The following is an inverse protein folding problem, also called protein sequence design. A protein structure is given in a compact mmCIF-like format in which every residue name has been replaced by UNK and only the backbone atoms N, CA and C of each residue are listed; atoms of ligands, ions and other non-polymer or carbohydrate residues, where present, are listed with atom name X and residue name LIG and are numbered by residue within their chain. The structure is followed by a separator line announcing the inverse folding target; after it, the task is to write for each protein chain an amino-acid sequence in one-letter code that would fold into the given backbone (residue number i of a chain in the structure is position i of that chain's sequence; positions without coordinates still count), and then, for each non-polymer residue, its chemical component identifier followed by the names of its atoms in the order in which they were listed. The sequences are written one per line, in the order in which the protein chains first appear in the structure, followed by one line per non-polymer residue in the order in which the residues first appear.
data_IF_888010106130
#
_entry.id   IF_888010106130
#
_cell.length_a   1.000
_cell.length_b   1.000
_cell.length_c   1.000
_cell.angle_alpha   90.00
_cell.angle_beta   90.00
_cell.angle_gamma   90.00
#
_symmetry.space_group_name_H-M   'P 1'
#
loop_
_entity.id
_entity.type
_entity.pdbx_description
1 polymer ?
#
# COMPACT_ATOMS: atom_id res chain seq x y z
N UNK A 1 -5.67 12.75 -22.35
CA UNK A 1 -4.53 11.36 -21.96
C UNK A 1 -3.17 12.30 -21.49
N UNK A 2 -3.07 12.01 -20.53
CA UNK A 2 -1.50 11.82 -19.65
C UNK A 2 -0.73 11.02 -20.66
N UNK A 3 0.01 11.43 -21.04
CA UNK A 3 1.61 10.29 -21.84
C UNK A 3 1.90 9.64 -20.03
N UNK A 4 1.61 8.43 -20.15
CA UNK A 4 2.37 7.64 -18.84
C UNK A 4 3.93 7.36 -19.56
N UNK A 5 4.12 8.13 -18.81
CA UNK A 5 5.78 8.41 -18.96
C UNK A 5 6.48 7.14 -18.81
N UNK A 6 7.05 6.45 -19.09
CA UNK A 6 8.10 5.44 -19.11
C UNK A 6 9.11 5.50 -17.79
N UNK A 7 9.17 6.96 -17.52
CA UNK A 7 10.68 7.40 -16.56
C UNK A 7 10.64 7.28 -15.14
N UNK A 8 9.40 6.42 -14.36
CA UNK A 8 8.77 6.93 -13.85
C UNK A 8 8.78 5.73 -12.19
N UNK A 9 9.14 5.00 -12.71
CA UNK A 9 10.20 4.22 -11.68
C UNK A 9 11.89 4.32 -11.05
N UNK A 10 12.37 4.85 -12.42
CA UNK A 10 14.20 5.36 -11.84
C UNK A 10 14.11 6.03 -10.60
N UNK A 11 13.90 6.55 -10.17
CA UNK A 11 13.70 7.30 -8.79
C UNK A 11 13.41 6.87 -8.03
N UNK A 12 15.22 7.49 -7.23
CA UNK A 12 15.47 7.32 -5.65
C UNK A 12 15.86 5.23 -5.18
N UNK A 13 16.87 5.10 -6.29
CA UNK A 13 18.30 4.42 -5.95
C UNK A 13 19.06 5.22 -5.99
N UNK A 14 19.62 6.21 -5.03
CA UNK A 14 21.11 6.55 -4.62
C UNK A 14 21.71 4.88 -4.74
N UNK A 15 22.67 4.56 -5.52
CA UNK A 15 23.23 2.91 -5.16
C UNK A 15 25.06 3.50 -4.31
N UNK A 16 24.34 3.42 -3.64
CA UNK A 16 25.47 2.78 -2.11
C UNK A 16 24.93 0.86 -1.87
N UNK A 17 26.37 0.88 -2.42
CA UNK A 17 26.97 -0.38 -1.78
C UNK A 17 26.01 -1.69 -1.18
N UNK A 18 25.86 -2.64 -2.52
CA UNK A 18 25.00 -3.42 -2.11
C UNK A 18 25.27 -4.43 -0.17
N UNK A 19 24.05 -3.43 0.18
CA UNK A 19 23.64 -3.69 1.40
C UNK A 19 22.00 -4.40 1.05
N UNK A 20 22.12 -5.74 0.86
CA UNK A 20 20.67 -6.08 0.79
C UNK A 20 19.61 -5.93 1.63
N UNK A 21 18.97 -5.08 1.31
CA UNK A 21 17.60 -4.78 1.99
C UNK A 21 16.96 -6.02 2.43
N UNK A 22 17.45 -5.66 3.72
CA UNK A 22 16.84 -7.30 5.15
C UNK A 22 15.45 -6.47 6.05
N UNK A 23 15.11 -4.89 5.21
CA UNK A 23 13.88 -4.38 7.00
C UNK A 23 13.03 -3.87 5.44
N UNK A 24 11.94 -3.96 6.01
CA UNK A 24 10.81 -3.37 5.43
C UNK A 24 10.75 -1.42 5.36
N UNK A 25 11.83 -1.38 6.30
CA UNK A 25 12.05 0.49 6.34
C UNK A 25 12.57 0.78 4.88
N UNK A 26 13.44 -0.27 3.95
CA UNK A 26 14.49 -0.02 2.72
C UNK A 26 13.43 0.18 1.77
N UNK A 27 11.99 0.07 1.86
CA UNK A 27 10.95 0.22 0.76
C UNK A 27 10.31 1.51 1.59
N UNK A 28 9.71 2.56 0.29
CA UNK A 28 9.18 3.39 0.12
C UNK A 28 8.10 3.79 -0.74
N UNK A 29 7.03 4.48 -0.50
CA UNK A 29 5.64 4.79 -0.69
C UNK A 29 5.81 6.36 -1.08
N UNK A 30 6.21 6.86 -2.10
CA UNK A 30 6.27 8.15 -2.06
C UNK A 30 7.09 8.89 -1.08
N UNK A 31 7.89 8.77 -0.83
CA UNK A 31 9.24 8.72 0.04
C UNK A 31 9.06 8.70 1.79
N UNK A 32 7.90 8.05 1.56
CA UNK A 32 7.44 7.95 3.19
C UNK A 32 7.91 6.37 3.44
N UNK A 33 8.54 5.93 4.43
CA UNK A 33 9.18 4.54 4.76
C UNK A 33 8.27 4.12 6.10
N UNK A 34 8.55 3.05 6.50
CA UNK A 34 7.70 2.18 7.72
C UNK A 34 9.06 3.23 8.91
N UNK A 35 8.05 3.38 10.00
CA UNK A 35 9.27 4.08 10.97
C UNK A 35 8.78 5.61 11.14
N UNK A 36 9.17 6.36 10.01
CA UNK A 36 9.33 7.67 9.89
C UNK A 36 8.37 8.25 10.51
N UNK A 37 8.40 9.17 11.20
CA UNK A 37 7.27 10.44 11.35
C UNK A 37 6.33 11.16 11.03
N UNK A 38 5.01 10.93 10.69
CA UNK A 38 3.81 11.88 10.18
C UNK A 38 4.32 13.17 10.32
N UNK A 39 5.01 13.45 11.38
CA UNK A 39 5.47 15.34 11.33
C UNK A 39 7.00 15.51 10.68
N UNK A 40 7.12 15.01 10.24
CA UNK A 40 8.32 14.86 9.05
C UNK A 40 8.00 15.58 7.74
N UNK A 41 6.58 15.37 7.38
CA UNK A 41 5.63 15.31 6.63
C UNK A 41 4.52 16.48 6.28
N UNK A 42 4.05 16.17 7.48
CA UNK A 42 3.21 17.44 7.75
C UNK A 42 2.70 17.98 9.16
N UNK A 43 2.36 18.86 9.86
CA UNK A 43 2.23 19.51 11.11
C UNK A 43 1.14 18.60 11.62
N UNK A 44 1.15 18.81 13.10
CA UNK A 44 -0.03 18.17 14.23
C UNK A 44 -1.22 18.58 13.44
N UNK A 45 -1.49 19.40 13.54
CA UNK A 45 -2.60 20.21 13.32
C UNK A 45 -3.36 20.14 11.70
N UNK A 46 -2.25 19.61 10.94
CA UNK A 46 -3.19 18.97 9.69
C UNK A 46 -3.27 17.31 9.64
N UNK A 47 -2.42 16.63 10.46
CA UNK A 47 -2.59 15.16 10.49
C UNK A 47 -4.07 15.19 11.38
N UNK A 48 -4.46 16.04 12.44
CA UNK A 48 -5.90 15.74 13.00
C UNK A 48 -6.89 16.19 12.20
N UNK A 49 -6.81 17.05 10.70
CA UNK A 49 -7.93 17.34 10.12
C UNK A 49 -7.66 16.37 9.34
N UNK A 50 -7.40 15.51 8.75
CA UNK A 50 -7.37 14.59 7.89
C UNK A 50 -8.09 13.19 7.95
N UNK A 51 -8.64 12.66 6.46
CA UNK A 51 -9.85 12.07 7.20
C UNK A 51 -10.01 10.67 7.54
N UNK A 52 -10.11 10.00 8.55
CA UNK A 52 -9.91 8.97 9.31
C UNK A 52 -10.69 7.64 8.70
N UNK A 53 -10.24 6.37 8.53
CA UNK A 53 -10.88 5.48 8.16
C UNK A 53 -11.93 4.94 9.68
N UNK A 54 -13.18 4.87 9.44
CA UNK A 54 -14.44 4.57 10.55
C UNK A 54 -14.21 3.20 10.56
N UNK A 55 -13.85 2.18 9.83
CA UNK A 55 -14.95 0.95 9.57
C UNK A 55 -13.97 -0.29 10.24
N UNK A 56 -13.35 0.39 10.90
CA UNK A 56 -12.37 -0.43 11.74
C UNK A 56 -12.94 -0.55 13.57
N UNK A 57 -13.72 -2.09 13.57
CA UNK A 57 -14.69 -1.26 15.10
C UNK A 57 -13.65 -1.46 16.45
N UNK A 58 -12.34 -1.87 16.45
CA UNK A 58 -10.85 -1.18 17.19
C UNK A 58 -9.89 -0.57 16.99
N UNK A 59 -10.19 0.17 17.48
CA UNK A 59 -9.16 1.92 17.52
C UNK A 59 -7.80 2.07 17.81
N UNK A 60 -7.49 0.60 18.21
CA UNK A 60 -5.87 0.32 18.61
C UNK A 60 -4.63 1.21 17.05
N UNK A 61 -5.17 1.05 16.17
CA UNK A 61 -4.11 1.84 15.31
C UNK A 61 -5.52 3.08 14.22
N UNK A 62 -4.56 4.22 13.93
CA UNK A 62 -5.73 5.19 12.84
C UNK A 62 -4.80 4.98 11.87
N UNK A 63 -5.61 4.44 10.75
CA UNK A 63 -5.23 5.02 9.22
C UNK A 63 -6.06 6.57 8.78
N UNK A 64 -5.34 7.15 8.16
CA UNK A 64 -5.76 8.30 7.51
C UNK A 64 -5.97 7.93 6.06
N UNK A 65 -6.50 7.58 5.54
CA UNK A 65 -6.63 7.44 3.79
C UNK A 65 -6.91 8.51 3.10
N UNK A 66 -6.43 8.76 1.83
CA UNK A 66 -6.91 9.32 0.47
C UNK A 66 -5.43 10.90 0.61
N UNK A 67 -4.26 10.41 1.55
CA UNK A 67 -3.38 11.61 1.25
C UNK A 67 -3.20 12.11 -0.19
N UNK A 68 -2.80 13.37 -0.46
CA UNK A 68 -2.60 13.67 -1.80
C UNK A 68 -1.85 15.03 -1.64
N UNK A 69 -0.48 15.16 -1.64
CA UNK A 69 0.21 16.06 -1.97
C UNK A 69 1.25 16.13 -3.67
N UNK A 70 1.03 17.37 -4.04
CA UNK A 70 1.19 17.95 -5.26
C UNK A 70 3.01 17.39 -5.40
N UNK A 71 3.81 16.81 -4.39
CA UNK A 71 4.74 15.89 -4.33
C UNK A 71 4.37 14.21 -4.82
N UNK A 72 3.49 14.18 -4.62
CA UNK A 72 3.16 12.31 -5.25
C UNK A 72 2.96 12.38 -6.92
N UNK A 73 4.01 11.45 -7.25
CA UNK A 73 4.69 11.35 -9.00
C UNK A 73 3.92 9.75 -9.22
N UNK A 74 3.75 9.03 -8.61
CA UNK A 74 3.24 7.37 -8.88
C UNK A 74 2.27 7.28 -8.29
N UNK A 75 1.47 7.38 -7.02
CA UNK A 75 0.30 6.85 -6.43
C UNK A 75 -0.44 8.17 -6.62
N UNK A 76 -2.00 7.42 -7.36
CA UNK A 76 -3.16 8.84 -7.12
C UNK A 76 -3.79 8.80 -5.95
N UNK A 77 -3.58 7.66 -4.67
CA UNK A 77 -3.93 7.98 -3.75
C UNK A 77 -2.96 6.92 -2.63
N UNK A 78 -2.77 7.97 -1.40
CA UNK A 78 -2.06 7.15 0.20
C UNK A 78 -2.71 6.94 1.29
N UNK A 79 -2.40 5.88 1.67
CA UNK A 79 -2.80 5.54 3.09
C UNK A 79 -1.81 5.30 4.01
N UNK A 80 -1.98 6.03 5.43
CA UNK A 80 -1.18 5.97 5.81
C UNK A 80 -1.89 5.03 7.53
N UNK A 81 -1.08 4.47 8.16
CA UNK A 81 -1.34 4.08 9.89
C UNK A 81 -0.70 4.15 10.54
N UNK A 82 -0.83 4.65 11.47
CA UNK A 82 0.05 4.24 12.74
C UNK A 82 -0.90 4.31 13.88
N UNK A 83 0.27 3.78 15.22
CA UNK A 83 -1.00 3.60 16.55
C UNK A 83 -1.17 4.83 17.21
N UNK A 84 -2.55 4.52 17.68
CA UNK A 84 -3.41 5.70 17.53
C UNK A 84 -3.19 6.41 18.89
N UNK A 85 -2.35 5.90 19.95
CA UNK A 85 -1.83 6.68 20.78
C UNK A 85 -0.63 6.97 20.87
N UNK A 86 0.46 7.25 19.96
CA UNK A 86 1.77 7.19 19.87
C UNK A 86 1.96 8.93 18.88
N UNK A 87 1.90 9.25 19.76
CA UNK A 87 2.32 11.30 19.86
C UNK A 87 2.83 11.71 18.91
N UNK A 88 3.92 10.94 18.03
CA UNK A 88 4.78 10.87 17.02
C UNK A 88 4.90 10.58 15.85
N UNK A 89 3.39 9.47 15.96
CA UNK A 89 2.92 9.54 14.97
C UNK A 89 3.62 8.19 13.84
N UNK A 90 4.51 7.32 14.58
CA UNK A 90 5.11 6.68 13.64
C UNK A 90 4.25 5.56 13.11
N UNK A 91 4.55 5.98 11.60
CA UNK A 91 3.96 4.99 10.38
C UNK A 91 4.45 3.56 10.87
N UNK A 92 3.35 2.99 10.72
CA UNK A 92 3.13 1.42 10.62
C UNK A 92 2.61 0.39 9.60
N UNK A 93 1.60 1.30 8.15
CA UNK A 93 1.53 0.92 7.36
C UNK A 93 1.50 2.00 6.62
N UNK A 94 2.10 1.81 5.19
CA UNK A 94 1.61 2.29 3.95
C UNK A 94 0.67 1.74 2.68
N UNK A 95 0.17 2.32 2.00
CA UNK A 95 -0.77 1.94 1.40
C UNK A 95 -0.79 3.14 -0.17
N UNK A 96 -0.08 2.47 -1.28
CA UNK A 96 -0.49 3.75 -2.24
C UNK A 96 -1.14 2.58 -3.36
N UNK A 97 -2.31 3.30 -4.07
CA UNK A 97 -3.16 2.67 -5.13
C UNK A 97 -3.29 3.40 -6.34
N UNK A 98 -3.38 3.13 -7.38
CA UNK A 98 -3.26 3.68 -9.00
C UNK A 98 -4.65 2.83 -9.84
N UNK A 99 -5.29 3.24 -9.99
CA UNK A 99 -6.53 3.27 -10.84
C UNK A 99 -6.02 2.70 -12.38
N UNK A 100 -6.74 1.42 -12.53
CA UNK A 100 -7.36 1.42 -14.08
C UNK A 100 -8.19 0.51 -14.60
N UNK A 101 -8.78 1.79 -14.68
CA UNK A 101 -10.56 1.36 -15.01
C UNK A 101 -10.88 1.15 -16.19
N UNK A 102 -9.86 1.73 -17.01
CA UNK A 102 -10.83 1.25 -18.32
C UNK A 102 -10.54 -0.76 -19.01
N UNK A 103 -8.96 -1.14 -17.86
CA UNK A 103 -8.15 -2.59 -18.72
C UNK A 103 -7.15 -2.99 -17.46
N UNK A 104 -7.87 -4.35 -16.59
CA UNK A 104 -7.65 -4.68 -15.90
C UNK A 104 -6.24 -5.75 -16.05
N UNK A 105 -6.10 -5.62 -17.44
CA UNK A 105 -4.81 -6.44 -17.86
C UNK A 105 -3.71 -5.47 -18.07
N UNK A 106 -3.90 -3.97 -18.08
CA UNK A 106 -2.56 -3.40 -17.60
C UNK A 106 -2.13 -3.40 -15.47
N UNK A 107 -3.33 -3.09 -15.16
CA UNK A 107 -2.65 -3.68 -14.24
C UNK A 107 -1.92 -4.85 -13.31
N UNK A 108 -2.46 -6.09 -14.14
CA UNK A 108 -1.24 -6.97 -14.17
C UNK A 108 0.40 -6.82 -14.68
N UNK A 109 -0.02 -6.44 -15.75
CA UNK A 109 1.19 -5.79 -16.05
C UNK A 109 2.24 -4.91 -15.20
N UNK A 110 1.58 -3.60 -15.04
CA UNK A 110 2.42 -3.03 -14.07
C UNK A 110 2.45 -3.99 -12.32
N UNK A 111 2.39 -4.63 -11.95
CA UNK A 111 2.12 -5.69 -11.08
C UNK A 111 3.08 -6.14 -11.27
N UNK A 112 3.70 -7.10 -12.31
CA UNK A 112 4.30 -8.05 -12.36
C UNK A 112 5.88 -7.20 -12.64
N UNK A 113 5.86 -5.88 -12.99
CA UNK A 113 6.67 -5.19 -12.95
C UNK A 113 7.47 -4.54 -11.93
N UNK A 114 6.72 -4.66 -10.87
CA UNK A 114 6.70 -3.71 -9.39
C UNK A 114 7.33 -5.20 -8.53
N UNK A 115 6.21 -6.30 -9.22
CA UNK A 115 6.91 -7.76 -8.18
C UNK A 115 8.47 -7.99 -8.46
N UNK A 116 8.34 -7.57 -9.62
CA UNK A 116 10.58 -7.95 -10.17
C UNK A 116 11.31 -6.92 -9.27
N UNK A 117 10.79 -5.80 -9.52
CA UNK A 117 11.61 -4.74 -8.58
C UNK A 117 11.82 -5.18 -6.85
N UNK A 118 10.31 -5.50 -6.40
CA UNK A 118 10.71 -5.53 -5.22
C UNK A 118 11.23 -7.21 -4.75
N UNK A 119 11.05 -8.29 -5.67
CA UNK A 119 11.88 -9.54 -5.68
C UNK A 119 13.48 -9.22 -5.70
N UNK A 120 14.50 -8.23 -6.24
CA UNK A 120 15.61 -7.63 -6.56
C UNK A 120 15.94 -7.11 -5.15
N UNK A 121 15.13 -6.01 -4.71
CA UNK A 121 15.31 -5.51 -3.31
C UNK A 121 15.47 -6.16 -2.36
N UNK A 122 14.46 -7.28 -2.54
CA UNK A 122 14.10 -8.61 -1.08
C UNK A 122 14.53 -10.02 -1.37
N UNK A 123 15.75 -9.77 -2.17
CA UNK A 123 15.72 -11.50 -2.67
C UNK A 123 15.49 -12.63 -1.64
N UNK A 124 16.09 -12.36 -0.29
CA UNK A 124 15.42 -13.35 1.00
C UNK A 124 14.07 -13.55 1.50
N UNK A 125 13.10 -13.18 0.52
CA UNK A 125 11.84 -12.64 1.31
C UNK A 125 11.05 -13.77 0.97
N UNK A 126 10.28 -14.30 1.92
CA UNK A 126 9.06 -15.70 1.77
C UNK A 126 8.32 -14.76 0.68
N UNK A 127 8.26 -15.26 -0.76
CA UNK A 127 7.07 -15.08 -1.83
C UNK A 127 6.24 -15.82 -1.74
N UNK A 128 5.16 -15.70 -1.76
CA UNK A 128 3.83 -15.93 -1.72
C UNK A 128 2.52 -15.22 -2.81
N UNK A 129 2.20 -15.88 -3.80
CA UNK A 129 0.90 -15.89 -4.74
C UNK A 129 -0.17 -16.55 -4.56
N UNK A 130 -1.40 -15.37 -4.37
CA UNK A 130 -2.58 -15.80 -4.05
C UNK A 130 -3.97 -15.01 -5.13
N UNK A 131 -4.69 -15.86 -5.31
CA UNK A 131 -5.81 -15.10 -5.82
C UNK A 131 -7.44 -15.77 -5.10
N UNK A 132 -7.80 -14.63 -4.72
CA UNK A 132 -9.28 -14.58 -3.89
C UNK A 132 -10.05 -14.01 -4.58
N UNK A 133 -11.46 -14.09 -4.09
CA UNK A 133 -12.51 -13.25 -3.84
C UNK A 133 -12.23 -12.31 -3.30
N UNK A 134 -12.81 -10.96 -3.92
CA UNK A 134 -12.93 -9.55 -2.59
C UNK A 134 -13.76 -10.29 -1.26
N UNK A 135 -13.62 -10.09 -0.18
CA UNK A 135 -14.69 -9.90 1.04
C UNK A 135 -15.59 -9.49 1.26
N UNK A 136 -15.38 -7.88 0.92
CA UNK A 136 -16.40 -6.53 0.47
C UNK A 136 -17.18 -7.36 -0.54
N UNK A 137 -17.11 -7.73 -1.96
CA UNK A 137 -18.52 -8.23 -2.27
C UNK A 137 -18.72 -9.19 -2.45
N UNK A 138 -19.97 -9.05 -2.46
CA UNK A 138 -21.04 -10.47 -1.43
C UNK A 138 -21.18 -10.86 -2.68
N UNK A 139 -21.46 -10.95 -3.84
CA UNK A 139 -21.39 -11.67 -5.10
C UNK A 139 -20.62 -12.67 -5.40
N UNK A 140 -19.27 -12.02 -4.81
CA UNK A 140 -18.05 -12.98 -4.80
C UNK A 140 -17.82 -13.01 -6.56
N UNK A 141 -18.03 -11.81 -7.11
CA UNK A 141 -17.47 -11.66 -8.58
C UNK A 141 -16.02 -11.30 -8.72
N UNK A 142 -15.96 -10.04 -7.57
CA UNK A 142 -14.99 -9.50 -7.65
C UNK A 142 -13.70 -10.16 -7.05
N UNK A 143 -12.42 -10.20 -7.50
CA UNK A 143 -11.12 -10.92 -7.56
C UNK A 143 -10.02 -10.14 -7.05
N UNK A 144 -9.34 -10.83 -6.03
CA UNK A 144 -8.08 -10.31 -6.25
C UNK A 144 -6.84 -11.26 -6.40
N UNK A 145 -5.48 -10.22 -6.92
CA UNK A 145 -4.49 -11.27 -7.91
C UNK A 145 -3.27 -10.59 -7.01
N UNK A 146 -2.94 -11.14 -5.96
CA UNK A 146 -2.10 -10.92 -4.93
C UNK A 146 -0.50 -11.66 -5.19
N UNK A 147 0.66 -10.68 -4.83
CA UNK A 147 1.92 -11.16 -4.53
C UNK A 147 2.42 -10.66 -3.15
N UNK A 148 2.89 -11.04 -2.32
CA UNK A 148 3.32 -10.91 -0.60
C UNK A 148 4.64 -11.76 -0.74
N UNK A 149 5.52 -10.57 -0.02
CA UNK A 149 6.66 -10.69 0.61
C UNK A 149 6.87 -10.60 1.64
N UNK A 150 7.27 -11.50 2.58
CA UNK A 150 7.21 -11.62 4.13
C UNK A 150 8.81 -11.44 4.87
N UNK A 151 8.94 -10.93 5.22
CA UNK A 151 9.78 -10.11 6.43
C UNK A 151 10.17 -10.09 7.70
N UNK A 152 11.16 -10.36 8.18
CA UNK A 152 11.17 -10.40 9.87
C UNK A 152 10.05 -9.62 10.55
N UNK A 153 10.53 -8.21 9.97
CA UNK A 153 9.57 -7.25 10.81
C UNK A 153 8.46 -6.72 10.19
N UNK A 154 7.94 -7.32 8.90
CA UNK A 154 6.45 -7.12 8.63
C UNK A 154 6.25 -7.72 6.61
N UNK A 155 5.84 -7.05 5.72
CA UNK A 155 5.27 -7.75 4.55
C UNK A 155 4.85 -6.72 3.46
N UNK A 156 5.83 -6.41 2.46
CA UNK A 156 5.37 -6.06 1.30
C UNK A 156 4.57 -6.80 0.32
N UNK A 157 2.91 -6.93 -0.16
CA UNK A 157 2.54 -6.92 -0.82
C UNK A 157 1.92 -6.19 -2.47
N UNK A 158 1.31 -6.69 -3.28
CA UNK A 158 1.28 -5.94 -4.44
C UNK A 158 0.09 -6.63 -5.21
N UNK A 159 -1.04 -5.87 -5.41
CA UNK A 159 -2.54 -6.37 -5.51
C UNK A 159 -2.89 -6.14 -6.42
N UNK A 160 -2.93 -6.48 -7.55
CA UNK A 160 -4.86 -5.83 -8.93
C UNK A 160 -5.99 -6.37 -8.06
N UNK A 161 -7.29 -5.24 -8.07
CA UNK A 161 -8.09 -5.67 -7.74
C UNK A 161 -9.09 -5.68 -8.67
N UNK A 162 -9.70 -6.60 -9.07
CA UNK A 162 -10.63 -6.83 -10.24
C UNK A 162 -12.24 -6.84 -9.84
N UNK A 163 -12.41 -5.10 -9.72
CA UNK A 163 -13.60 -5.35 -9.02
C UNK A 163 -15.18 -5.79 -10.52
N UNK A 164 -16.01 -6.67 -9.56
CA UNK A 164 -17.18 -6.90 -10.93
C UNK A 164 -18.04 -5.52 -11.30
N UNK A 165 -18.90 -5.77 -12.45
CA UNK A 165 -19.21 -4.45 -12.76
C UNK A 165 -20.23 -3.70 -11.96
N UNK A 166 -20.67 -4.21 -10.90
CA UNK A 166 -22.02 -3.92 -9.71
C UNK A 166 -21.13 -3.19 -8.96
N UNK A 167 -19.87 -3.44 -8.82
CA UNK A 167 -18.83 -2.15 -8.08
C UNK A 167 -18.20 -1.69 -8.45
N UNK A 168 -17.61 -1.57 -9.72
CA UNK A 168 -17.41 -0.30 -11.00
C UNK A 168 -18.61 0.68 -11.17
N UNK A 169 -19.51 0.53 -11.09
CA UNK A 169 -20.92 0.92 -11.33
C UNK A 169 -20.88 2.15 -9.51
N UNK A 170 -20.50 1.60 -8.40
CA UNK A 170 -20.15 2.63 -7.00
C UNK A 170 -19.11 3.06 -6.95
N UNK A 171 -18.10 3.01 -8.00
CA UNK A 171 -17.16 3.55 -7.73
C UNK A 171 -15.76 3.09 -6.99
N UNK A 172 -15.99 2.02 -7.10
CA UNK A 172 -14.90 1.09 -6.93
C UNK A 172 -13.80 0.82 -8.34
N UNK A 173 -12.96 1.49 -9.05
CA UNK A 173 -12.10 1.47 -10.29
C UNK A 173 -11.07 0.11 -9.91
N UNK A 174 -10.81 -1.03 -10.58
CA UNK A 174 -10.18 -1.91 -10.91
C UNK A 174 -8.56 -0.77 -10.50
N UNK A 175 -7.86 -1.55 -9.54
CA UNK A 175 -6.74 -0.89 -9.87
C UNK A 175 -5.51 -2.25 -9.17
N UNK A 176 -4.09 -1.22 -9.15
CA UNK A 176 -3.53 -1.54 -8.35
C UNK A 176 -2.83 -0.69 -7.15
N UNK A 177 -2.75 -2.11 -6.14
CA UNK A 177 -2.12 -1.45 -4.31
C UNK A 177 -0.74 -2.19 -4.29
N UNK A 178 -0.16 -1.31 -3.67
CA UNK A 178 1.11 -1.61 -3.42
C UNK A 178 1.35 -1.52 -1.74
N UNK A 179 1.12 -2.19 -0.75
CA UNK A 179 0.90 -2.09 0.64
C UNK A 179 2.14 -2.52 1.53
N UNK A 180 2.54 -1.76 2.89
CA UNK A 180 3.74 -2.36 3.53
C UNK A 180 3.42 -2.32 4.81
N UNK A 181 3.55 -3.39 5.58
CA UNK A 181 2.52 -3.46 6.89
C UNK A 181 3.94 -3.67 8.13
N UNK A 182 3.92 -3.19 9.20
CA UNK A 182 4.57 -3.96 10.30
C UNK A 182 3.71 -5.01 10.44
N UNK A 183 4.43 -6.51 11.36
CA UNK A 183 3.91 -7.80 11.59
C UNK A 183 3.20 -7.31 12.40
N UNK A 184 3.21 -6.66 13.60
CA UNK A 184 2.09 -6.20 14.59
C UNK A 184 1.12 -5.46 13.86
N UNK A 185 0.99 -4.69 12.94
CA UNK A 185 0.08 -3.68 12.47
C UNK A 185 -1.00 -5.39 11.46
N UNK A 186 -0.26 -6.12 10.89
CA UNK A 186 -0.57 -7.18 10.52
C UNK A 186 -1.12 -8.21 11.00
N UNK A 187 -0.70 -8.18 12.70
CA UNK A 187 -1.72 -9.18 13.54
C UNK A 187 -2.60 -8.89 13.62
N UNK A 188 -2.58 -7.29 13.78
CA UNK A 188 -4.14 -6.72 14.40
C UNK A 188 -5.09 -6.60 13.03
N UNK A 189 -4.72 -6.47 11.82
CA UNK A 189 -5.57 -6.24 10.69
C UNK A 189 -6.47 -7.99 10.62
N UNK A 190 -5.60 -9.04 11.30
CA UNK A 190 -6.09 -10.00 11.18
C UNK A 190 -6.88 -10.49 12.17
N UNK A 191 -6.68 -10.09 13.43
CA UNK A 191 -7.36 -10.44 14.64
C UNK A 191 -8.16 -9.80 15.49
N UNK A 192 -8.22 -8.49 15.01
CA UNK A 192 -9.03 -7.23 15.92
C UNK A 192 -9.83 -6.23 15.10
N UNK A 193 -8.98 -5.60 14.18
CA UNK A 193 -9.40 -4.44 13.18
C UNK A 193 -11.15 -4.56 13.20
N UNK A 194 -11.76 -6.08 12.76
CA UNK A 194 -12.72 -6.26 12.47
C UNK A 194 -13.85 -6.92 13.01
N UNK A 195 -12.95 -7.06 14.75
CA UNK A 195 -13.80 -7.59 15.74
C UNK A 195 -14.90 -6.63 16.90
#
# INVERSE_FOLDING_TARGET
MKKLSTYLFLLLFSFQTSSWADDISDFQIEGMSIGDSLLDYFTEKKIKKFFKADYYTNNEYTTIESLQLPSFEVYEYVAVTYYTKDKNYKIQGIVGDIDFPDNIGDCYKEKDKVVEQISELFSNAKKQNRNFKHNYDKTGNSKVNQTSFYLDEGAVAVSCFDWSEEYNDKNYPDGLRVSITTSNLSAWYRNKAYK
#
